data_IF_519682274254
#
_entry.id   IF_519682274254
#
_cell.length_a   1.000
_cell.length_b   1.000
_cell.length_c   1.000
_cell.angle_alpha   90.00
_cell.angle_beta   90.00
_cell.angle_gamma   90.00
#
_symmetry.space_group_name_H-M   'P 1'
#
loop_
_entity.id
_entity.type
_entity.pdbx_description
1 polymer ?
#
# COMPACT_ATOMS: atom_id res chain seq x y z
N UNK A 1 21.06 -12.02 11.26
CA UNK A 1 20.38 -10.97 12.07
C UNK A 1 20.42 -9.60 10.86
N UNK A 2 21.38 -8.88 11.11
CA UNK A 2 21.65 -7.63 9.80
C UNK A 2 20.24 -7.59 8.55
N UNK A 3 20.56 -8.66 8.29
CA UNK A 3 19.55 -9.08 6.32
C UNK A 3 18.28 -9.20 7.11
N UNK A 4 17.60 -9.64 8.34
CA UNK A 4 16.18 -10.17 8.34
C UNK A 4 15.35 -8.84 8.79
N UNK A 5 16.62 -7.44 9.00
CA UNK A 5 16.46 -6.29 9.82
C UNK A 5 15.86 -5.29 8.45
N UNK A 6 16.75 -5.71 7.06
CA UNK A 6 16.39 -4.92 6.15
C UNK A 6 14.93 -5.47 5.15
N UNK A 7 15.12 -7.07 5.42
CA UNK A 7 13.95 -7.73 4.75
C UNK A 7 12.15 -7.40 4.87
N UNK A 8 12.18 -7.18 6.24
CA UNK A 8 10.85 -6.86 6.53
C UNK A 8 10.05 -4.91 5.65
N UNK A 9 11.10 -4.36 5.83
CA UNK A 9 10.82 -3.00 5.07
C UNK A 9 10.37 -2.98 3.76
N UNK A 10 11.51 -4.05 3.20
CA UNK A 10 11.28 -4.01 1.58
C UNK A 10 10.38 -4.69 1.31
N UNK A 11 9.44 -5.43 2.13
CA UNK A 11 8.04 -6.63 2.04
C UNK A 11 7.21 -5.49 1.83
N UNK A 12 6.73 -4.66 3.04
CA UNK A 12 6.05 -3.53 3.06
C UNK A 12 5.90 -2.71 1.95
N UNK A 13 7.08 -2.14 1.26
CA UNK A 13 7.41 -1.37 -0.16
C UNK A 13 6.28 -1.85 -1.37
N UNK A 14 7.20 -3.83 -0.92
CA UNK A 14 6.33 -4.17 -1.81
C UNK A 14 5.06 -4.63 -1.95
N UNK A 15 4.31 -4.37 -0.55
CA UNK A 15 2.73 -4.40 -0.70
C UNK A 15 2.24 -3.39 -0.96
N UNK A 16 2.41 -2.14 -0.47
CA UNK A 16 2.26 -0.84 -1.25
C UNK A 16 2.05 -1.28 -2.91
N UNK A 17 3.36 -1.48 -3.56
CA UNK A 17 3.13 -1.65 -5.29
C UNK A 17 1.97 -2.80 -5.51
N UNK A 18 1.72 -3.76 -5.13
CA UNK A 18 0.56 -4.68 -5.07
C UNK A 18 -0.68 -4.11 -5.15
N UNK A 19 -0.87 -3.56 -3.76
CA UNK A 19 -2.03 -2.59 -3.52
C UNK A 19 -2.57 -1.44 -4.57
N UNK A 20 -0.93 -0.75 -4.91
CA UNK A 20 -1.93 0.23 -5.70
C UNK A 20 -1.72 -0.23 -7.34
N UNK A 21 -1.04 -1.36 -7.75
CA UNK A 21 -1.44 -2.06 -8.58
C UNK A 21 -3.03 -2.75 -8.95
N UNK A 22 -3.22 -3.34 -7.53
CA UNK A 22 -4.63 -4.11 -8.00
C UNK A 22 -5.95 -2.57 -7.74
N UNK A 23 -5.63 -1.43 -7.46
CA UNK A 23 -6.32 -0.38 -7.50
C UNK A 23 -6.54 -0.18 -8.94
N UNK A 24 -5.46 -0.35 -9.56
CA UNK A 24 -5.22 0.40 -10.58
C UNK A 24 -4.26 1.70 -10.58
N UNK A 25 -4.23 2.61 -9.65
CA UNK A 25 -3.45 3.32 -9.43
C UNK A 25 -2.05 3.50 -10.32
N UNK A 26 -1.57 4.53 -10.84
CA UNK A 26 -0.34 5.13 -11.74
C UNK A 26 0.47 6.25 -10.28
N UNK A 27 1.95 5.56 -10.79
CA UNK A 27 2.61 6.29 -9.25
C UNK A 27 2.34 7.55 -9.36
N UNK A 28 2.32 8.17 -10.73
CA UNK A 28 1.93 9.59 -10.17
C UNK A 28 1.23 10.46 -9.77
N UNK A 29 -0.23 9.23 -9.43
CA UNK A 29 -1.32 9.88 -8.94
C UNK A 29 -1.46 9.59 -7.49
N UNK A 30 -0.43 8.61 -6.70
CA UNK A 30 0.01 8.64 -5.79
C UNK A 30 1.07 9.59 -5.43
N UNK A 31 2.06 9.74 -5.78
CA UNK A 31 2.64 11.05 -6.13
C UNK A 31 2.29 12.32 -5.61
N UNK A 32 1.45 12.57 -6.39
CA UNK A 32 0.71 13.68 -6.50
C UNK A 32 -0.28 14.26 -5.22
N UNK A 33 -0.85 12.55 -4.79
CA UNK A 33 -1.92 13.08 -3.66
C UNK A 33 -0.84 12.83 -2.34
N UNK A 34 0.28 12.78 -2.12
CA UNK A 34 1.21 12.46 -1.42
C UNK A 34 2.14 13.67 -1.14
N UNK A 35 2.26 14.61 -2.10
CA UNK A 35 3.18 15.90 -2.52
C UNK A 35 4.34 15.45 -2.51
N UNK A 36 4.85 15.01 -3.43
CA UNK A 36 5.89 14.20 -3.48
C UNK A 36 6.10 14.09 -5.15
N UNK A 37 7.65 13.58 -5.64
CA UNK A 37 7.74 13.17 -7.25
C UNK A 37 7.12 11.80 -7.25
N UNK A 38 7.32 11.66 -8.77
CA UNK A 38 6.83 10.37 -8.88
C UNK A 38 8.19 9.47 -9.12
N UNK A 39 9.36 9.66 -8.77
CA UNK A 39 10.57 9.44 -8.37
C UNK A 39 10.49 9.19 -6.84
N UNK A 40 10.01 9.83 -6.18
CA UNK A 40 10.67 9.52 -4.66
C UNK A 40 9.50 8.64 -4.45
N UNK A 41 8.43 8.56 -4.99
CA UNK A 41 7.44 7.36 -4.74
C UNK A 41 7.66 5.61 -5.30
N UNK A 42 8.39 5.96 -6.60
CA UNK A 42 8.97 4.63 -7.38
C UNK A 42 10.40 4.46 -6.04
N UNK A 43 11.08 5.43 -5.57
CA UNK A 43 11.82 4.28 -4.41
C UNK A 43 11.10 4.28 -3.35
N UNK A 44 10.27 4.32 -2.59
CA UNK A 44 9.61 4.12 -1.64
C UNK A 44 8.84 2.93 -2.31
N UNK A 45 8.59 2.28 -3.22
CA UNK A 45 7.80 0.88 -3.46
C UNK A 45 8.91 -0.04 -4.17
N UNK A 46 10.59 0.64 -4.30
CA UNK A 46 11.57 0.03 -4.55
C UNK A 46 12.05 -0.78 -3.20
N UNK A 47 11.74 0.07 -2.02
CA UNK A 47 12.37 0.40 -0.72
C UNK A 47 13.74 0.81 -0.94
N UNK A 48 14.06 1.55 -1.26
CA UNK A 48 15.24 2.11 -1.67
C UNK A 48 14.84 3.29 -0.46
N UNK A 49 14.13 4.01 -0.36
CA UNK A 49 13.92 4.93 1.05
C UNK A 49 12.71 4.35 2.61
N UNK A 50 13.71 4.85 3.67
CA UNK A 50 12.92 4.74 4.62
C UNK A 50 11.36 5.33 4.65
N UNK A 51 10.63 4.23 4.94
CA UNK A 51 9.44 4.81 5.28
C UNK A 51 8.77 5.19 6.44
N UNK A 52 8.76 6.50 6.92
CA UNK A 52 8.50 7.11 7.95
C UNK A 52 6.90 6.24 8.34
N UNK A 53 6.67 6.45 9.85
CA UNK A 53 5.33 5.84 10.22
C UNK A 53 4.17 6.43 9.61
N UNK A 54 4.15 7.73 9.54
CA UNK A 54 3.22 9.08 9.41
C UNK A 54 3.10 8.76 8.19
N UNK A 55 4.20 8.47 7.09
CA UNK A 55 4.32 8.45 5.64
C UNK A 55 3.47 7.09 5.12
N UNK A 56 3.94 6.19 6.18
CA UNK A 56 2.91 4.89 5.86
C UNK A 56 1.14 4.84 5.80
N UNK A 57 0.91 5.81 7.14
CA UNK A 57 -1.04 5.80 7.56
C UNK A 57 -1.10 6.93 6.04
N UNK A 58 -0.55 7.92 5.70
CA UNK A 58 -0.82 8.69 4.41
C UNK A 58 -0.82 7.98 3.03
N UNK A 59 -0.24 6.58 3.22
CA UNK A 59 -0.43 6.09 1.93
C UNK A 59 -1.20 4.66 1.80
N UNK A 60 -1.63 4.53 3.14
CA UNK A 60 -2.87 3.69 3.65
C UNK A 60 -4.11 4.08 3.24
N UNK A 61 -4.06 6.05 3.63
CA UNK A 61 -5.65 6.82 3.75
C UNK A 61 -5.66 6.52 2.24
N UNK A 62 -4.47 7.76 1.49
CA UNK A 62 -4.97 7.46 -0.45
C UNK A 62 -4.57 6.07 -1.18
N UNK A 63 -4.20 4.39 -0.57
CA UNK A 63 -4.64 3.44 -1.32
C UNK A 63 -5.85 3.21 -0.68
N UNK A 64 -6.69 3.60 0.28
CA UNK A 64 -8.23 3.43 1.07
C UNK A 64 -7.99 1.79 1.27
N UNK A 65 -6.92 1.45 2.36
CA UNK A 65 -6.36 0.50 2.83
C UNK A 65 -5.94 0.51 4.19
N UNK A 66 -6.32 -0.28 5.32
CA UNK A 66 -5.36 -0.27 6.52
C UNK A 66 -4.47 -0.26 6.10
N UNK A 67 -3.65 0.19 7.38
CA UNK A 67 -2.13 0.08 7.07
C UNK A 67 -1.43 -1.05 7.73
N UNK A 68 -2.16 -2.17 8.26
CA UNK A 68 -2.12 -3.30 8.74
C UNK A 68 -1.81 -4.11 7.27
N UNK A 69 -2.54 -3.97 6.79
CA UNK A 69 -2.62 -4.87 5.18
C UNK A 69 -1.64 -4.57 4.59
N UNK A 70 -0.67 -2.94 4.78
CA UNK A 70 0.33 -3.27 4.06
C UNK A 70 1.89 -4.22 4.89
N UNK A 71 1.19 -4.10 6.06
CA UNK A 71 2.69 -4.30 7.03
C UNK A 71 2.70 -6.43 6.90
N UNK A 72 1.41 -6.52 6.93
CA UNK A 72 0.99 -7.93 6.84
C UNK A 72 0.02 -8.41 5.41
N UNK A 73 0.49 -8.07 4.75
CA UNK A 73 -0.23 -8.47 3.02
C UNK A 73 -0.58 -9.77 2.63
N UNK A 74 -1.31 -10.43 3.33
CA UNK A 74 -1.55 -11.89 2.82
C UNK A 74 -2.75 -11.69 1.82
N UNK A 75 -2.38 -12.05 0.44
CA UNK A 75 -3.04 -11.91 -1.14
C UNK A 75 -4.42 -12.30 -1.05
N UNK A 76 -4.45 -13.66 -0.60
CA UNK A 76 -5.47 -13.98 -0.30
C UNK A 76 -6.84 -13.82 0.48
N UNK A 77 -6.23 -13.03 1.73
CA UNK A 77 -7.16 -12.36 2.55
C UNK A 77 -7.19 -10.82 2.16
N UNK A 78 -6.79 -10.27 1.26
CA UNK A 78 -6.71 -9.04 0.47
C UNK A 78 -8.37 -9.10 -0.36
N UNK A 79 -7.63 -10.09 -0.85
CA UNK A 79 -8.86 -10.13 -2.20
C UNK A 79 -10.34 -10.52 -1.57
N UNK A 80 -10.25 -11.74 -0.29
CA UNK A 80 -11.70 -11.81 0.52
C UNK A 80 -12.78 -10.53 1.00
N UNK A 81 -11.12 -9.35 1.33
CA UNK A 81 -12.12 -7.98 2.24
C UNK A 81 -12.20 -7.26 1.00
N UNK A 82 -11.80 -7.07 -0.18
CA UNK A 82 -12.08 -6.21 -1.25
C UNK A 82 -13.63 -6.39 -1.86
N UNK A 83 -13.90 -8.38 -2.18
CA UNK A 83 -14.91 -8.57 -2.15
C UNK A 83 -16.25 -8.48 -1.61
N UNK A 84 -15.81 -8.64 -0.15
CA UNK A 84 -16.61 -8.67 0.57
C UNK A 84 -17.57 -7.40 1.13
N UNK A 85 -16.68 -6.37 1.36
CA UNK A 85 -16.80 -4.87 1.31
C UNK A 85 -17.73 -4.24 -0.20
N UNK A 86 -17.41 -5.27 -1.34
CA UNK A 86 -18.51 -4.65 -2.10
C UNK A 86 -19.91 -5.08 -2.38
N UNK A 87 -20.18 -6.11 -1.26
CA UNK A 87 -21.70 -6.78 -1.28
C UNK A 87 -22.61 -6.41 -0.29
N UNK A 88 -21.92 -5.10 0.72
CA UNK A 88 -22.39 -4.42 1.91
C UNK A 88 -23.69 -3.36 1.30
N UNK A 89 -23.00 -2.86 0.00
CA UNK A 89 -23.29 -1.77 -0.51
C UNK A 89 -24.85 -2.12 -1.83
N UNK A 90 -24.80 -3.14 -1.69
CA UNK A 90 -25.92 -3.62 -2.86
C UNK A 90 -27.04 -4.52 -2.12
N UNK A 91 -27.86 -4.19 -0.73
CA UNK A 91 -28.44 -4.37 -0.15
C UNK A 91 -29.26 -3.61 0.67
N UNK A 92 -29.18 -2.20 0.22
CA UNK A 92 -29.71 -1.14 0.60
C UNK A 92 -30.75 -0.26 -0.91
N UNK A 93 -31.94 -1.15 -0.87
CA UNK A 93 -32.80 -1.04 -1.71
C UNK A 93 -33.60 -1.78 -1.61
#
# INVERSE_FOLDING_TARGET
MKETLELKPKLVAGNIRKVREFRHYTQDYLAAKLGISQNAYSKIELGYSKITLDRLFQIGEVLEVDVIQLIAFDQAEFVRNATASKTNSSLAI
#
